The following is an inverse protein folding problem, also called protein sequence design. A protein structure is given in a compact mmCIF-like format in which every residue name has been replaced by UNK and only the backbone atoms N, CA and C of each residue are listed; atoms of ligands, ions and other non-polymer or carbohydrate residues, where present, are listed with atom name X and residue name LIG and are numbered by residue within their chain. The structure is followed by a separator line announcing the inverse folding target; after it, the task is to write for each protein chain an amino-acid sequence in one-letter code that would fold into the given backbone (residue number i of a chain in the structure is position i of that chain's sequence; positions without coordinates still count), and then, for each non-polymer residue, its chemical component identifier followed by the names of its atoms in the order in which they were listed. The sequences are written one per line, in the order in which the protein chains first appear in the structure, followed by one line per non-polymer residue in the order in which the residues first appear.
data_IF_945975362131
#
_entry.id   IF_945975362131
#
_cell.length_a   1.000
_cell.length_b   1.000
_cell.length_c   1.000
_cell.angle_alpha   90.00
_cell.angle_beta   90.00
_cell.angle_gamma   90.00
#
_symmetry.space_group_name_H-M   'P 1'
#
loop_
_entity.id
_entity.type
_entity.pdbx_description
1 polymer ?
#
# COMPACT_ATOMS: atom_id res chain seq x y z
N UNK A 1 7.40 8.51 -28.48
CA UNK A 1 5.88 7.99 -28.60
C UNK A 1 5.48 7.75 -27.51
N UNK A 2 4.51 7.81 -26.73
CA UNK A 2 3.26 7.46 -25.89
C UNK A 2 3.23 5.90 -25.59
N UNK A 3 3.48 4.80 -24.80
CA UNK A 3 2.58 3.36 -25.18
C UNK A 3 1.61 3.36 -24.07
N UNK A 4 0.69 2.41 -24.38
CA UNK A 4 -0.21 2.14 -23.50
C UNK A 4 0.53 1.18 -22.70
N UNK A 5 0.46 1.05 -21.41
CA UNK A 5 0.39 -0.16 -20.29
C UNK A 5 -0.38 -1.02 -20.09
N UNK A 6 -0.46 -1.84 -20.48
CA UNK A 6 -1.95 -2.81 -19.68
C UNK A 6 -1.59 -3.29 -18.03
N UNK A 7 -2.25 -2.56 -17.36
CA UNK A 7 -2.48 -2.62 -15.50
C UNK A 7 -1.36 -3.54 -14.81
N UNK A 8 -0.40 -2.12 -15.36
CA UNK A 8 1.09 -2.38 -14.59
C UNK A 8 0.78 -1.51 -13.15
N UNK A 9 1.52 -1.93 -12.19
CA UNK A 9 1.70 -1.18 -10.54
C UNK A 9 3.14 -0.89 -10.68
N UNK A 10 2.74 -0.14 -9.67
CA UNK A 10 4.44 0.02 -9.28
C UNK A 10 4.40 1.04 -7.91
N UNK A 11 5.68 0.91 -7.41
CA UNK A 11 5.95 1.46 -5.97
C UNK A 11 6.95 3.00 -6.38
N UNK A 12 6.69 3.82 -5.66
CA UNK A 12 7.69 5.09 -5.61
C UNK A 12 8.84 4.49 -4.85
N UNK A 13 9.85 4.62 -5.28
CA UNK A 13 11.62 3.87 -4.54
C UNK A 13 12.11 5.48 -3.84
N UNK A 14 11.78 6.46 -4.36
CA UNK A 14 12.56 7.73 -4.02
C UNK A 14 11.26 9.18 -4.19
N UNK A 15 11.36 9.96 -3.53
CA UNK A 15 10.60 11.22 -3.39
C UNK A 15 10.71 12.24 -4.45
N UNK A 16 9.91 12.47 -5.30
CA UNK A 16 10.07 13.26 -6.33
C UNK A 16 8.77 14.10 -6.43
N UNK A 17 9.28 15.75 -6.58
CA UNK A 17 8.38 17.09 -6.01
C UNK A 17 7.59 17.16 -7.08
N UNK A 18 7.67 16.62 -8.51
CA UNK A 18 6.49 17.90 -9.27
C UNK A 18 7.15 18.56 -10.42
N UNK A 19 8.11 18.87 -10.60
CA UNK A 19 8.73 19.88 -11.03
C UNK A 19 8.95 19.92 -12.65
N UNK A 20 7.93 19.38 -12.76
CA UNK A 20 7.59 19.06 -14.46
C UNK A 20 6.45 19.74 -14.71
N UNK A 21 5.86 20.28 -15.87
CA UNK A 21 4.13 20.65 -16.56
C UNK A 21 3.65 18.96 -16.11
N UNK A 22 2.43 19.26 -15.55
CA UNK A 22 1.67 17.77 -15.66
C UNK A 22 2.11 16.91 -14.81
N UNK A 23 3.52 17.02 -13.56
CA UNK A 23 4.05 16.13 -12.47
C UNK A 23 3.09 15.81 -11.39
N UNK A 24 2.97 14.72 -11.05
CA UNK A 24 2.69 14.29 -10.25
C UNK A 24 3.46 14.04 -9.10
N UNK A 25 3.34 14.81 -7.78
CA UNK A 25 4.40 14.47 -6.72
C UNK A 25 4.23 12.81 -6.23
N UNK A 26 5.11 12.69 -5.92
CA UNK A 26 5.35 10.82 -5.69
C UNK A 26 6.07 11.04 -3.81
N UNK A 27 5.97 10.43 -2.71
CA UNK A 27 6.39 9.89 -1.43
C UNK A 27 6.72 8.59 -1.89
N UNK A 28 8.22 8.31 -1.29
CA UNK A 28 8.79 7.14 -0.96
C UNK A 28 7.43 6.09 -0.47
N UNK A 29 7.04 5.13 -1.23
CA UNK A 29 6.19 4.16 -0.59
C UNK A 29 4.34 4.25 -1.29
N UNK A 30 4.52 5.31 -1.86
CA UNK A 30 3.59 5.47 -3.15
C UNK A 30 3.15 4.22 -4.07
N UNK A 31 1.82 4.15 -3.97
CA UNK A 31 1.35 3.31 -5.12
C UNK A 31 1.37 3.77 -6.13
N UNK A 32 1.84 3.49 -7.91
CA UNK A 32 0.96 4.59 -8.90
C UNK A 32 0.51 2.80 -9.77
N UNK A 33 -0.31 3.35 -10.24
CA UNK A 33 -1.35 2.88 -11.27
C UNK A 33 -0.17 3.23 -12.95
N UNK A 34 -0.25 2.87 -13.71
CA UNK A 34 0.92 3.31 -14.82
C UNK A 34 -0.09 2.50 -16.15
N UNK A 35 -0.84 3.90 -16.39
CA UNK A 35 -1.44 3.95 -17.86
C UNK A 35 -0.68 3.96 -18.95
N UNK A 36 0.43 4.79 -19.20
CA UNK A 36 1.49 4.66 -20.77
C UNK A 36 2.46 4.68 -19.90
N UNK A 37 3.70 4.93 -21.16
CA UNK A 37 4.84 5.06 -20.55
C UNK A 37 5.49 5.13 -21.71
N UNK A 38 6.95 6.08 -21.63
CA UNK A 38 7.84 6.62 -23.14
C UNK A 38 9.40 6.09 -22.85
N UNK A 39 10.31 6.59 -23.27
CA UNK A 39 11.83 5.75 -22.36
C UNK A 39 12.08 6.25 -21.06
N UNK A 40 11.69 7.59 -20.83
CA UNK A 40 11.85 7.69 -19.49
C UNK A 40 10.71 8.27 -18.70
N UNK A 41 9.94 8.32 -18.61
CA UNK A 41 8.53 8.69 -18.24
C UNK A 41 7.44 7.87 -18.01
N UNK A 42 6.76 7.43 -16.77
CA UNK A 42 5.29 6.73 -17.05
C UNK A 42 4.67 7.86 -16.92
N UNK A 43 3.20 7.93 -17.06
CA UNK A 43 2.15 8.41 -17.38
C UNK A 43 1.39 7.47 -16.28
N UNK A 44 0.60 8.27 -15.28
CA UNK A 44 -0.39 7.08 -14.25
C UNK A 44 -1.03 8.37 -13.29
N UNK A 45 -1.54 7.40 -12.20
CA UNK A 45 -2.31 8.15 -11.10
C UNK A 45 -1.82 7.26 -9.86
N UNK A 46 -2.09 7.88 -9.07
CA UNK A 46 -1.84 7.39 -7.09
C UNK A 46 -3.20 7.46 -6.82
N UNK A 47 -3.24 6.51 -6.16
CA UNK A 47 -4.58 6.64 -5.25
C UNK A 47 -4.43 7.17 -3.64
N UNK A 48 -3.24 7.65 -3.53
CA UNK A 48 -2.93 8.26 -2.42
C UNK A 48 -3.07 9.62 -2.62
N UNK A 49 -2.82 9.75 -3.35
CA UNK A 49 -3.20 11.54 -3.94
C UNK A 49 -3.93 11.59 -4.50
N UNK A 50 -4.72 13.13 -4.91
CA UNK A 50 -5.98 12.91 -5.50
C UNK A 50 -5.60 12.45 -7.45
N UNK A 51 -6.60 11.19 -7.75
CA UNK A 51 -6.54 10.59 -8.94
C UNK A 51 -6.47 11.33 -10.10
N UNK A 52 -5.87 12.25 -9.99
CA UNK A 52 -4.93 12.90 -11.46
C UNK A 52 -4.56 11.86 -11.95
N UNK A 53 -4.20 12.24 -13.06
CA UNK A 53 -3.08 11.39 -13.85
C UNK A 53 -2.18 12.92 -14.27
N UNK A 54 -0.85 12.14 -13.87
CA UNK A 54 0.47 12.64 -14.19
C UNK A 54 1.20 12.11 -14.80
N UNK A 55 2.56 13.07 -14.59
CA UNK A 55 4.02 12.75 -14.86
C UNK A 55 4.96 12.29 -13.68
N UNK A 56 5.59 10.89 -13.92
CA UNK A 56 6.66 10.28 -12.88
C UNK A 56 7.82 9.70 -14.09
N UNK A 57 8.88 10.10 -12.95
CA UNK A 57 10.32 9.35 -13.84
C UNK A 57 10.17 8.03 -13.61
N UNK A 58 10.68 6.93 -15.02
CA UNK A 58 11.10 5.35 -14.30
C UNK A 58 11.62 5.23 -13.68
N UNK A 59 13.06 5.93 -13.27
CA UNK A 59 14.29 5.55 -12.62
C UNK A 59 13.14 5.54 -11.01
N UNK A 60 12.72 5.99 -10.72
CA UNK A 60 11.58 6.37 -9.49
C UNK A 60 10.65 5.45 -8.95
N UNK A 61 10.40 4.36 -9.69
CA UNK A 61 9.05 3.29 -9.70
C UNK A 61 9.56 2.18 -10.07
N UNK A 62 9.51 1.53 -8.62
CA UNK A 62 9.86 -0.25 -8.75
C UNK A 62 8.55 -0.91 -9.34
N UNK A 63 8.44 -1.18 -10.69
CA UNK A 63 7.64 -2.16 -11.00
C UNK A 63 6.95 -3.30 -10.10
N UNK A 64 5.79 -3.60 -9.72
CA UNK A 64 5.19 -4.87 -8.87
C UNK A 64 4.01 -5.47 -9.62
N UNK A 65 4.67 -6.89 -9.73
CA UNK A 65 3.65 -7.82 -10.08
C UNK A 65 2.31 -7.88 -9.05
N UNK A 66 1.16 -7.44 -9.04
CA UNK A 66 0.23 -7.62 -8.23
C UNK A 66 -0.38 -8.90 -8.01
N UNK A 67 -0.33 -10.07 -9.33
CA UNK A 67 -0.95 -11.57 -9.34
C UNK A 67 -0.06 -12.13 -8.84
N UNK A 68 0.85 -11.65 -7.84
CA UNK A 68 1.80 -12.77 -6.98
C UNK A 68 2.10 -12.38 -5.66
N UNK A 69 0.81 -11.18 -5.29
CA UNK A 69 0.42 -11.20 -4.25
C UNK A 69 -0.45 -11.83 -3.52
N UNK A 70 0.28 -12.77 -2.13
CA UNK A 70 -0.96 -12.91 -1.32
C UNK A 70 -2.36 -12.22 -1.28
N UNK A 71 -3.44 -13.06 -1.16
CA UNK A 71 -4.31 -11.65 -1.00
C UNK A 71 -4.21 -11.38 0.44
N UNK A 72 -4.29 -11.92 1.67
CA UNK A 72 -4.35 -11.79 2.68
C UNK A 72 -2.79 -10.86 2.96
N UNK A 73 -2.33 -10.71 2.58
CA UNK A 73 -0.93 -9.43 2.85
C UNK A 73 -1.60 -8.00 1.93
N UNK A 74 -2.26 -8.22 0.35
CA UNK A 74 -3.33 -7.39 0.04
C UNK A 74 -4.16 -7.17 1.05
N UNK A 75 -4.53 -7.48 1.78
CA UNK A 75 -5.89 -7.44 2.72
C UNK A 75 -5.36 -6.40 3.80
N UNK A 76 -4.00 -7.13 4.51
CA UNK A 76 -3.54 -6.51 5.54
C UNK A 76 -3.26 -4.89 4.90
N UNK A 77 -2.75 -4.57 4.12
CA UNK A 77 -2.39 -3.29 3.07
C UNK A 77 -3.59 -2.03 3.57
N UNK A 78 -4.43 -2.62 3.12
CA UNK A 78 -6.08 -2.16 3.40
C UNK A 78 -6.22 -1.95 4.46
N UNK A 79 -6.36 -3.03 4.92
CA UNK A 79 -7.24 -2.23 6.11
C UNK A 79 -6.07 -1.59 7.09
N UNK A 80 -4.92 -1.62 7.53
CA UNK A 80 -4.19 -0.71 7.82
C UNK A 80 -4.07 0.93 7.50
N UNK A 81 -4.64 0.69 5.70
CA UNK A 81 -4.75 2.55 5.59
C UNK A 81 -6.43 2.77 6.06
N UNK A 82 -7.40 2.04 5.92
CA UNK A 82 -8.74 2.13 6.58
C UNK A 82 -8.54 2.93 8.03
N UNK A 83 -7.75 1.87 9.03
CA UNK A 83 -7.61 1.66 10.27
C UNK A 83 -6.66 3.30 10.71
N UNK A 84 -5.81 3.72 10.09
CA UNK A 84 -5.22 4.76 10.43
C UNK A 84 -6.04 5.93 10.19
N UNK A 85 -7.09 6.08 9.36
CA UNK A 85 -7.97 7.19 9.26
C UNK A 85 -8.74 6.94 10.71
N UNK A 86 -9.48 6.02 11.34
CA UNK A 86 -9.76 5.75 11.71
C UNK A 86 -9.62 6.53 13.46
N UNK A 87 -7.82 5.60 13.65
CA UNK A 87 -6.61 5.37 14.79
C UNK A 87 -6.57 7.20 14.99
N UNK A 88 -6.75 8.18 13.63
CA UNK A 88 -6.14 9.71 13.80
C UNK A 88 -7.38 9.74 14.34
N UNK A 89 -8.72 9.72 14.06
CA UNK A 89 -10.01 10.28 14.78
C UNK A 89 -10.45 10.09 16.08
N UNK A 90 -9.75 8.90 16.69
CA UNK A 90 -10.00 8.79 17.92
C UNK A 90 -8.80 8.95 19.26
N UNK A 91 -7.42 9.80 18.25
CA UNK A 91 -6.98 10.43 19.02
C UNK A 91 -7.69 11.81 19.36
N UNK A 92 -7.95 12.30 18.39
CA UNK A 92 -8.81 14.08 18.60
C UNK A 92 -9.92 13.92 19.14
N UNK A 93 -10.73 12.56 19.30
CA UNK A 93 -11.45 12.57 20.14
C UNK A 93 -11.30 12.18 21.59
N UNK A 94 -10.19 11.70 21.61
CA UNK A 94 -9.70 11.58 22.94
C UNK A 94 -10.21 10.11 23.52
N UNK A 95 -10.23 9.15 22.97
CA UNK A 95 -10.75 7.65 22.88
C UNK A 95 -9.48 6.95 23.21
N UNK A 96 -9.47 7.24 24.51
CA UNK A 96 -7.62 6.74 24.95
C UNK A 96 -7.29 5.28 24.56
N UNK A 97 -8.39 4.40 25.03
CA UNK A 97 -8.55 3.23 25.11
C UNK A 97 -8.78 2.66 23.48
N UNK A 98 -9.74 3.10 23.02
CA UNK A 98 -9.39 2.70 21.82
C UNK A 98 -8.10 2.58 20.82
N UNK A 99 -8.09 3.88 21.05
CA UNK A 99 -6.60 4.71 20.41
C UNK A 99 -5.91 3.36 20.78
N UNK A 100 -5.66 3.44 21.90
CA UNK A 100 -4.61 2.14 22.17
C UNK A 100 -4.60 0.97 22.06
N UNK A 101 -6.21 0.16 21.46
CA UNK A 101 -6.62 -1.12 21.59
C UNK A 101 -5.96 -1.39 19.75
N UNK A 102 -6.42 -0.07 18.74
CA UNK A 102 -6.39 -0.01 17.88
C UNK A 102 -4.88 -0.27 17.15
N UNK A 103 -3.72 0.66 17.80
CA UNK A 103 -2.73 0.46 17.70
C UNK A 103 -2.19 -0.29 17.68
N UNK A 104 -2.38 -1.46 19.08
CA UNK A 104 -1.63 -2.69 19.03
C UNK A 104 -2.15 -3.74 18.05
N UNK A 105 -3.60 -4.09 17.81
CA UNK A 105 -4.19 -4.49 16.97
C UNK A 105 -3.07 -4.65 14.85
N UNK A 106 -3.14 -3.11 15.06
CA UNK A 106 -2.54 -3.02 13.76
C UNK A 106 -1.15 -3.09 13.63
N UNK A 107 -0.46 -2.94 14.80
CA UNK A 107 1.05 -3.96 14.95
C UNK A 107 1.06 -5.02 14.61
N UNK A 108 0.54 -5.64 15.32
CA UNK A 108 0.75 -7.10 15.56
C UNK A 108 -0.01 -7.45 13.62
N UNK A 109 -0.81 -6.75 13.01
CA UNK A 109 -1.10 -6.97 11.39
C UNK A 109 0.24 -6.59 10.84
N UNK A 110 0.66 -5.36 10.93
CA UNK A 110 2.07 -5.18 10.14
C UNK A 110 3.22 -5.96 10.65
N UNK A 111 3.30 -6.89 11.49
CA UNK A 111 4.20 -7.65 11.99
C UNK A 111 3.96 -9.09 11.04
N UNK A 112 2.59 -9.97 11.28
CA UNK A 112 2.16 -10.55 10.57
C UNK A 112 2.36 -10.62 8.66
N UNK A 113 1.89 -9.54 8.13
CA UNK A 113 2.75 -9.18 6.73
C UNK A 113 4.00 -9.34 6.51
N UNK A 114 4.92 -8.36 7.45
CA UNK A 114 6.35 -8.90 7.16
C UNK A 114 6.62 -10.12 7.06
N UNK A 115 5.99 -11.03 8.37
CA UNK A 115 6.61 -12.33 7.98
C UNK A 115 5.89 -13.12 6.65
N UNK A 116 4.50 -12.86 6.38
CA UNK A 116 4.14 -13.41 5.34
C UNK A 116 4.95 -12.69 4.21
N UNK A 117 5.33 -11.83 4.05
CA UNK A 117 6.10 -11.38 2.83
C UNK A 117 8.00 -11.93 3.00
N UNK A 118 8.16 -12.28 4.39
CA UNK A 118 9.64 -12.63 4.15
C UNK A 118 9.90 -14.27 4.01
N UNK A 119 9.20 -14.73 3.00
CA UNK A 119 8.87 -15.91 2.70
C UNK A 119 10.02 -17.63 3.45
N UNK A 120 10.16 -17.28 4.75
CA UNK A 120 10.78 -18.07 5.27
C UNK A 120 9.64 -19.18 6.23
N UNK A 121 8.83 -18.84 5.87
CA UNK A 121 7.75 -19.73 6.38
C UNK A 121 7.46 -21.23 6.16
N UNK A 122 6.92 -22.35 7.10
CA UNK A 122 6.83 -23.61 6.25
C UNK A 122 5.16 -23.32 5.58
N UNK A 123 5.00 -24.41 4.27
CA UNK A 123 3.03 -23.90 4.16
C UNK A 123 1.96 -24.37 5.63
N UNK A 124 2.05 -24.50 6.35
CA UNK A 124 1.52 -24.93 7.36
C UNK A 124 1.35 -23.87 8.27
N UNK A 125 2.93 -23.35 8.65
CA UNK A 125 3.00 -22.21 9.28
C UNK A 125 2.40 -20.33 8.52
N UNK A 126 2.44 -20.61 7.35
CA UNK A 126 2.09 -19.63 6.26
C UNK A 126 0.19 -19.35 6.61
N UNK A 127 -0.20 -20.91 6.60
CA UNK A 127 -1.58 -20.93 6.78
C UNK A 127 -2.15 -20.61 7.97
N UNK A 128 -1.56 -21.09 8.81
CA UNK A 128 -2.22 -20.55 10.58
C UNK A 128 -1.48 -19.17 10.52
N UNK A 129 -0.31 -18.48 10.25
CA UNK A 129 -0.27 -16.84 9.89
C UNK A 129 -1.28 -16.32 9.59
N UNK A 130 -1.47 -16.94 8.41
CA UNK A 130 -3.01 -15.95 7.42
C UNK A 130 -4.51 -16.23 8.42
N UNK A 131 -4.98 -17.61 8.81
CA UNK A 131 -6.37 -17.36 10.22
C UNK A 131 -6.15 -16.84 11.02
N UNK A 132 -4.78 -16.51 11.51
CA UNK A 132 -4.71 -15.43 12.14
C UNK A 132 -5.16 -14.10 12.16
N UNK A 133 -3.91 -13.72 10.71
CA UNK A 133 -4.80 -12.24 10.74
C UNK A 133 -6.15 -12.25 10.49
N UNK A 134 -6.35 -13.02 9.08
CA UNK A 134 -8.28 -12.95 9.14
C UNK A 134 -8.93 -12.71 10.66
N UNK A 135 -8.29 -13.24 11.26
CA UNK A 135 -9.47 -13.38 12.41
C UNK A 135 -9.15 -11.83 13.59
N UNK A 136 -7.96 -11.43 13.37
CA UNK A 136 -7.57 -10.21 13.60
C UNK A 136 -8.17 -8.64 13.11
N UNK A 137 -8.70 -9.26 11.54
CA UNK A 137 -8.95 -8.66 10.65
C UNK A 137 -10.76 -8.34 11.00
N UNK A 138 -11.43 -9.63 11.12
CA UNK A 138 -12.81 -9.50 11.34
C UNK A 138 -13.28 -9.35 12.99
N UNK A 139 -12.30 -9.32 14.00
CA UNK A 139 -12.33 -8.29 15.22
C UNK A 139 -12.54 -7.04 14.88
N UNK A 140 -11.38 -6.59 14.53
CA UNK A 140 -11.39 -5.02 14.25
C UNK A 140 -12.19 -4.31 13.38
N UNK A 141 -12.96 -4.98 12.35
CA UNK A 141 -13.74 -4.79 11.71
C UNK A 141 -15.33 -4.70 12.71
N UNK A 142 -15.07 -5.34 13.79
CA UNK A 142 -16.96 -5.31 14.21
C UNK A 142 -16.57 -4.24 15.21
#
# INVERSE_FOLDING_TARGET
MWIPSNNKYGVAIHNWHGDVRFGLPLDVGDSVEILEECPKWFRGTCPRKSRAVGLFPKTYIHIKDLSKIDPVVAECTQVLREWSEIWKKLFVDRETYKFHTLRKVMLSILESRRELLGATLTQDQTLELQMTVVSKIDWGNR
#
